data_IF_670242041151
#
_entry.id   IF_670242041151
#
_cell.length_a   1.000
_cell.length_b   1.000
_cell.length_c   1.000
_cell.angle_alpha   90.00
_cell.angle_beta   90.00
_cell.angle_gamma   90.00
#
_symmetry.space_group_name_H-M   'P 1'
#
loop_
_entity.id
_entity.type
_entity.pdbx_description
1 polymer ?
#
# COMPACT_ATOMS: atom_id res chain seq x y z
N UNK A 1 -7.40 4.97 21.00
CA UNK A 1 -6.93 5.56 19.05
C UNK A 1 -5.97 3.64 19.27
N UNK A 2 -5.15 2.97 19.90
CA UNK A 2 -4.67 2.14 20.28
C UNK A 2 -5.65 0.94 20.15
N UNK A 3 -6.49 0.91 19.79
CA UNK A 3 -7.59 -0.64 20.69
C UNK A 3 -8.26 -1.12 19.30
N UNK A 4 -8.76 -2.27 19.17
CA UNK A 4 -9.04 -2.98 18.39
C UNK A 4 -10.77 -2.86 18.15
N UNK A 5 -11.22 -2.54 16.86
CA UNK A 5 -13.00 -2.58 16.59
C UNK A 5 -13.67 -3.70 16.12
N UNK A 6 -14.49 -2.97 15.44
CA UNK A 6 -14.97 -4.29 14.52
C UNK A 6 -14.31 -5.03 14.16
N UNK A 7 -15.16 -6.46 14.05
CA UNK A 7 -13.99 -7.99 13.58
C UNK A 7 -12.55 -7.77 14.43
N UNK A 8 -11.89 -6.91 15.53
CA UNK A 8 -10.58 -7.14 16.09
C UNK A 8 -9.57 -6.53 15.25
N UNK A 9 -10.00 -5.96 14.26
CA UNK A 9 -9.66 -4.78 13.28
C UNK A 9 -8.65 -3.51 14.13
N UNK A 10 -7.70 -3.34 13.85
CA UNK A 10 -7.09 -1.86 14.58
C UNK A 10 -7.89 -0.47 14.09
N UNK A 11 -8.26 0.41 15.07
CA UNK A 11 -9.25 1.24 15.04
C UNK A 11 -8.29 2.02 14.12
N UNK A 12 -7.06 2.21 14.12
CA UNK A 12 -6.11 3.17 13.13
C UNK A 12 -6.93 3.42 11.54
N UNK A 13 -6.69 2.14 10.73
CA UNK A 13 -8.11 2.26 9.72
C UNK A 13 -8.87 3.18 9.96
N UNK A 14 -9.88 3.05 10.40
CA UNK A 14 -10.70 3.77 10.88
C UNK A 14 -10.63 5.30 10.91
N UNK A 15 -9.64 6.06 11.01
CA UNK A 15 -9.11 7.11 11.97
C UNK A 15 -8.44 7.75 10.55
N UNK A 16 -8.10 6.89 9.58
CA UNK A 16 -7.34 7.13 8.24
C UNK A 16 -8.62 7.12 7.27
N UNK A 17 -9.59 6.30 7.26
CA UNK A 17 -10.61 7.13 6.61
C UNK A 17 -11.45 7.60 7.09
N UNK A 18 -11.62 7.81 8.09
CA UNK A 18 -12.25 9.59 8.90
C UNK A 18 -11.75 10.74 8.17
N UNK A 19 -10.45 11.00 8.44
CA UNK A 19 -9.78 11.88 7.90
C UNK A 19 -10.32 12.28 6.54
N UNK A 20 -10.19 11.25 5.50
CA UNK A 20 -10.59 11.24 4.20
C UNK A 20 -11.98 11.97 3.87
N UNK A 21 -13.24 10.97 4.82
CA UNK A 21 -14.38 11.49 4.40
C UNK A 21 -14.50 13.30 4.60
N UNK A 22 -13.37 13.62 6.05
CA UNK A 22 -13.61 15.25 6.11
C UNK A 22 -13.23 16.07 4.88
N UNK A 23 -12.36 15.33 3.92
CA UNK A 23 -11.67 16.17 3.03
C UNK A 23 -12.81 16.00 1.87
N UNK A 24 -13.05 14.91 1.40
CA UNK A 24 -13.79 15.02 0.37
C UNK A 24 -15.48 13.87 -0.02
N UNK A 25 -16.00 14.12 1.63
CA UNK A 25 -17.43 13.85 2.00
C UNK A 25 -17.64 12.31 2.26
N UNK A 26 -18.36 11.90 2.72
CA UNK A 26 -18.95 10.42 3.13
C UNK A 26 -19.42 10.01 1.33
N UNK A 27 -18.74 9.89 0.62
CA UNK A 27 -19.54 9.10 -0.97
C UNK A 27 -18.65 8.06 -1.36
N UNK A 28 -18.68 7.53 -2.16
CA UNK A 28 -18.15 5.81 -2.84
C UNK A 28 -16.17 7.05 -3.31
N UNK A 29 -16.59 7.99 -3.15
CA UNK A 29 -15.09 8.58 -3.71
C UNK A 29 -14.38 8.31 -2.63
N UNK A 30 -14.54 9.54 -1.49
CA UNK A 30 -14.18 9.75 0.02
C UNK A 30 -13.88 7.80 0.73
N UNK A 31 -14.27 6.81 0.38
CA UNK A 31 -14.16 6.06 0.81
C UNK A 31 -13.23 4.88 -0.06
N UNK A 32 -13.01 4.99 -1.35
CA UNK A 32 -12.45 4.22 -2.13
C UNK A 32 -10.87 5.06 -2.33
N UNK A 33 -11.20 6.27 -2.80
CA UNK A 33 -9.68 6.79 -3.48
C UNK A 33 -8.48 6.68 -2.14
N UNK A 34 -8.62 6.40 -1.36
CA UNK A 34 -7.80 6.62 -0.11
C UNK A 34 -6.92 5.18 -0.12
N UNK A 35 -7.90 4.27 -0.05
CA UNK A 35 -7.21 2.91 -0.78
C UNK A 35 -6.71 2.87 -1.72
N UNK A 36 -7.48 2.85 -3.02
CA UNK A 36 -6.84 3.12 -4.09
C UNK A 36 -5.16 3.76 -4.42
N UNK A 37 -5.23 4.62 -3.34
CA UNK A 37 -3.85 5.52 -3.61
C UNK A 37 -2.46 4.91 -3.05
N UNK A 38 -3.33 3.83 -1.63
CA UNK A 38 -2.23 2.68 -1.15
C UNK A 38 -1.74 1.84 -1.83
N UNK A 39 -2.89 0.88 -2.47
CA UNK A 39 -2.16 0.21 -3.35
C UNK A 39 -1.68 0.75 -4.50
N UNK A 40 -1.41 1.74 -4.98
CA UNK A 40 -0.58 2.46 -6.19
C UNK A 40 0.46 2.49 -5.23
N UNK A 41 0.50 3.30 -4.60
CA UNK A 41 2.29 3.40 -3.63
C UNK A 41 2.92 1.62 -3.39
N UNK A 42 2.02 0.91 -3.61
CA UNK A 42 2.21 -0.69 -3.33
C UNK A 42 3.10 -1.16 -4.33
N UNK A 43 2.80 -0.47 -5.70
CA UNK A 43 3.28 -0.60 -7.27
C UNK A 43 4.45 -0.45 -7.26
N UNK A 44 4.58 1.19 -6.90
CA UNK A 44 5.24 1.95 -6.71
C UNK A 44 6.71 1.44 -6.09
N UNK A 45 6.28 1.61 -4.60
CA UNK A 45 7.33 0.53 -4.04
C UNK A 45 8.01 -0.56 -4.37
N UNK A 46 6.94 -1.38 -5.04
CA UNK A 46 7.79 -3.24 -5.98
C UNK A 46 8.67 -2.95 -6.64
N UNK A 47 7.94 -1.45 -7.94
CA UNK A 47 8.92 -0.98 -9.03
C UNK A 47 10.39 -0.87 -8.45
N UNK A 48 10.35 0.25 -6.94
CA UNK A 48 11.52 0.54 -6.84
C UNK A 48 12.90 -0.11 -5.93
N UNK A 49 11.50 -1.07 -5.49
CA UNK A 49 12.31 -2.70 -4.62
C UNK A 49 13.29 -3.53 -5.67
N UNK A 50 12.20 -4.01 -6.49
CA UNK A 50 13.00 -4.57 -7.91
C UNK A 50 13.85 -4.16 -8.58
N UNK A 51 13.95 -2.72 -9.14
CA UNK A 51 14.98 -2.37 -9.57
C UNK A 51 16.18 -1.95 -9.20
N UNK A 52 16.22 -2.00 -7.28
CA UNK A 52 17.37 -1.63 -6.59
C UNK A 52 17.95 -3.01 -6.39
N UNK A 53 17.37 -4.74 -6.87
CA UNK A 53 18.20 -5.82 -6.49
C UNK A 53 18.44 -6.54 -8.14
N UNK A 54 17.60 -5.49 -9.02
CA UNK A 54 17.61 -6.21 -10.43
C UNK A 54 17.57 -5.02 -11.48
N UNK A 55 17.03 -5.39 -12.66
CA UNK A 55 17.22 -4.68 -14.20
C UNK A 55 15.97 -3.92 -13.43
N UNK A 56 15.89 -2.87 -14.67
CA UNK A 56 14.98 -2.00 -14.88
C UNK A 56 13.81 -2.76 -15.64
N UNK A 57 14.01 -3.69 -16.71
CA UNK A 57 12.78 -4.70 -17.03
C UNK A 57 11.85 -5.37 -16.38
N UNK A 58 13.18 -6.24 -15.21
CA UNK A 58 12.41 -6.95 -14.26
C UNK A 58 11.32 -6.21 -13.40
N UNK A 59 11.72 -5.42 -13.14
CA UNK A 59 11.13 -3.73 -12.16
C UNK A 59 9.86 -3.68 -12.73
N UNK A 60 9.33 -3.57 -14.57
CA UNK A 60 8.31 -2.89 -15.30
C UNK A 60 7.58 -3.87 -15.07
N UNK A 61 8.24 -5.27 -15.81
CA UNK A 61 7.19 -6.57 -15.53
C UNK A 61 6.77 -7.30 -14.31
N UNK A 62 7.22 -7.03 -13.15
CA UNK A 62 6.67 -7.00 -11.63
C UNK A 62 5.94 -5.96 -11.36
N UNK A 63 6.06 -4.84 -11.34
CA UNK A 63 5.01 -3.61 -10.65
C UNK A 63 3.76 -3.93 -12.12
N UNK A 64 4.03 -4.05 -13.03
CA UNK A 64 2.87 -4.52 -14.06
C UNK A 64 2.06 -5.56 -13.68
N UNK A 65 2.65 -6.61 -13.18
CA UNK A 65 1.96 -7.89 -13.32
C UNK A 65 1.23 -7.68 -11.73
N UNK A 66 1.90 -7.21 -10.95
CA UNK A 66 1.65 -6.38 -9.68
C UNK A 66 -0.25 -5.55 -9.86
N UNK A 67 0.44 -4.30 -10.98
CA UNK A 67 -0.93 -3.88 -11.47
C UNK A 67 -2.09 -4.13 -11.58
N UNK A 68 -1.80 -5.38 -12.48
CA UNK A 68 -3.04 -6.12 -13.19
C UNK A 68 -3.54 -7.21 -12.25
N UNK A 69 -3.05 -7.42 -11.11
CA UNK A 69 -3.65 -8.55 -10.33
C UNK A 69 -4.65 -8.33 -9.41
N UNK A 70 -5.61 -9.56 -10.12
CA UNK A 70 -6.91 -9.33 -9.44
C UNK A 70 -7.29 -9.20 -7.82
N UNK A 71 -6.46 -9.83 -6.92
CA UNK A 71 -5.88 -9.28 -5.58
C UNK A 71 -5.92 -8.42 -5.01
N UNK A 72 -5.16 -7.47 -5.83
CA UNK A 72 -4.81 -6.16 -5.41
C UNK A 72 -5.55 -5.29 -6.04
N UNK A 73 -5.87 -5.70 -7.09
CA UNK A 73 -7.27 -4.52 -7.26
C UNK A 73 -8.31 -4.76 -6.36
N UNK A 74 -8.72 -5.59 -6.35
CA UNK A 74 -10.00 -5.88 -5.89
C UNK A 74 -9.99 -5.10 -4.35
N UNK A 75 -8.95 -5.43 -3.52
CA UNK A 75 -8.54 -4.82 -2.31
C UNK A 75 -8.55 -3.37 -2.45
N UNK A 76 -8.20 -3.10 -3.05
CA UNK A 76 -7.50 -1.40 -3.56
C UNK A 76 -8.87 -0.86 -3.61
N UNK A 77 -10.23 -1.82 -3.81
CA UNK A 77 -11.20 -0.65 -4.46
C UNK A 77 -12.44 -1.00 -3.46
N UNK A 78 -11.86 -1.83 -2.37
CA UNK A 78 -12.93 -2.32 -1.25
C UNK A 78 -13.71 -1.12 -0.39
N UNK A 79 -12.05 -0.45 -0.07
CA UNK A 79 -12.26 0.21 0.90
C UNK A 79 -11.92 -0.05 2.38
N UNK A 80 -10.89 -1.21 2.16
CA UNK A 80 -10.85 -2.16 2.97
C UNK A 80 -9.22 -1.61 4.10
N UNK A 81 -8.96 -2.41 4.87
CA UNK A 81 -7.62 -2.19 5.49
C UNK A 81 -6.61 -2.84 4.88
N UNK A 82 -7.03 -4.16 4.17
CA UNK A 82 -5.83 -5.08 3.91
C UNK A 82 -5.25 -4.61 3.02
N UNK A 83 -5.30 -3.68 2.11
CA UNK A 83 -4.47 -3.42 1.20
C UNK A 83 -3.36 -2.51 1.48
N UNK A 84 -3.33 -2.11 2.94
CA UNK A 84 -2.38 -1.61 3.79
C UNK A 84 -1.35 -2.91 3.82
N UNK A 85 -1.32 -3.58 4.18
CA UNK A 85 -0.72 -4.73 4.17
C UNK A 85 0.75 -5.16 3.36
N UNK A 86 0.62 -5.29 2.05
CA UNK A 86 1.22 -5.15 1.24
C UNK A 86 2.02 -3.66 0.98
N UNK A 87 1.70 -2.63 1.00
CA UNK A 87 2.48 -1.58 0.98
C UNK A 87 3.56 -1.86 2.28
N UNK A 88 3.07 -1.96 3.64
CA UNK A 88 3.62 -2.08 4.58
C UNK A 88 5.42 -2.84 4.38
N UNK A 89 4.76 -4.01 3.90
CA UNK A 89 5.59 -5.20 3.72
C UNK A 89 7.35 -4.68 2.58
N UNK A 90 6.19 -4.38 1.46
CA UNK A 90 7.30 -3.81 -0.18
C UNK A 90 8.17 -2.82 0.56
N UNK A 91 7.42 -1.69 1.42
CA UNK A 91 8.42 -0.59 1.59
C UNK A 91 9.16 -0.78 2.56
N UNK A 92 8.94 -2.14 3.83
CA UNK A 92 9.64 -2.38 5.03
C UNK A 92 11.04 -3.16 4.14
N UNK A 93 10.90 -3.52 3.27
CA UNK A 93 11.92 -4.36 2.37
C UNK A 93 12.65 -3.67 1.20
N UNK A 94 11.80 -2.77 0.55
CA UNK A 94 13.08 -1.50 0.14
C UNK A 94 14.00 -0.98 0.88
N UNK A 95 13.26 -0.22 1.83
CA UNK A 95 14.31 -0.04 3.09
C UNK A 95 15.50 -0.57 4.13
N UNK A 96 15.06 -1.73 3.68
CA UNK A 96 16.11 -2.89 4.52
C UNK A 96 17.13 -2.61 3.57
N UNK A 97 17.11 -3.21 2.19
CA UNK A 97 17.36 -3.05 1.29
C UNK A 97 18.46 -2.15 0.91
N UNK A 98 17.94 -0.92 0.87
CA UNK A 98 18.64 0.63 0.86
C UNK A 98 19.30 0.65 2.09
N UNK A 99 19.23 0.68 3.61
CA UNK A 99 20.27 0.80 4.52
C UNK A 99 20.91 -0.48 4.22
N UNK A 100 21.30 -1.91 4.08
CA UNK A 100 21.58 -2.82 3.96
C UNK A 100 23.07 -2.40 3.05
N UNK A 101 22.53 -2.01 1.46
CA UNK A 101 24.02 -1.40 0.24
C UNK A 101 24.13 -0.52 0.69
N UNK A 102 23.79 1.03 1.63
CA UNK A 102 24.12 1.56 2.51
C UNK A 102 25.25 1.98 3.08
N UNK A 103 25.16 0.62 3.96
CA UNK A 103 25.85 0.15 5.18
C UNK A 103 26.01 1.43 6.07
N UNK A 104 25.85 0.45 7.16
CA UNK A 104 26.28 1.48 8.35
C UNK A 104 27.72 2.10 8.14
N UNK A 105 27.50 2.86 7.46
CA UNK A 105 29.06 3.79 7.59
C UNK A 105 28.75 5.08 8.16
#
# INVERSE_FOLDING_TARGET
>A
MFATGWLSVPNLSFFWQAGWFKLLGDNLIGLRLPWAVVGTFTVLGTYLLVRRQFDRRQALLTAFLLATYHFHIHYSRLGSNQVADPLFVVWVLYFMVVGWQGGWR
#
